data_IF_286230519273
#
_entry.id   IF_286230519273
#
_cell.length_a   1.000
_cell.length_b   1.000
_cell.length_c   1.000
_cell.angle_alpha   90.00
_cell.angle_beta   90.00
_cell.angle_gamma   90.00
#
_symmetry.space_group_name_H-M   'P 1'
#
loop_
_entity.id
_entity.type
_entity.pdbx_description
1 polymer ?
#
# COMPACT_ATOMS: atom_id res chain seq x y z
N UNK A 1 -4.75 2.32 84.81
CA UNK A 1 -4.58 3.79 84.10
C UNK A 1 -4.11 2.88 82.49
N UNK A 2 -4.79 1.87 82.11
CA UNK A 2 -4.60 0.88 81.56
C UNK A 2 -5.04 0.81 80.20
N UNK A 3 -5.26 0.05 78.72
CA UNK A 3 -5.29 -0.17 77.95
C UNK A 3 -5.91 1.19 76.96
N UNK A 4 -6.76 2.09 76.95
CA UNK A 4 -7.02 2.86 76.33
C UNK A 4 -6.10 3.90 75.61
N UNK A 5 -5.05 4.32 76.26
CA UNK A 5 -4.03 5.23 76.37
C UNK A 5 -3.33 4.50 75.35
N UNK A 6 -2.78 2.82 75.31
CA UNK A 6 -2.13 1.85 74.74
C UNK A 6 -2.39 1.96 73.49
N UNK A 7 -3.62 2.05 72.88
CA UNK A 7 -4.80 1.72 72.02
C UNK A 7 -4.56 2.64 71.13
N UNK A 8 -4.56 4.64 71.58
CA UNK A 8 -4.38 5.69 70.93
C UNK A 8 -2.84 5.86 69.89
N UNK A 9 -1.62 5.12 71.24
CA UNK A 9 -0.74 4.92 70.93
C UNK A 9 -0.45 3.81 69.63
N UNK A 10 -0.67 3.02 69.43
CA UNK A 10 -1.04 2.11 68.13
C UNK A 10 -1.34 2.71 66.64
N UNK A 11 -2.43 3.20 66.87
CA UNK A 11 -3.84 4.07 65.86
C UNK A 11 -2.51 5.21 65.36
N UNK A 12 -1.78 6.21 66.65
CA UNK A 12 -1.16 7.00 65.88
C UNK A 12 0.10 6.69 65.45
N UNK A 13 0.69 5.78 65.27
CA UNK A 13 2.05 5.11 64.79
C UNK A 13 1.68 4.78 63.37
N UNK A 14 0.95 3.83 63.59
CA UNK A 14 0.39 3.28 61.93
C UNK A 14 -0.23 4.17 61.09
N UNK A 15 -1.36 5.25 61.37
CA UNK A 15 -1.06 5.95 60.57
C UNK A 15 0.21 6.92 60.36
N UNK A 16 0.87 7.16 60.45
CA UNK A 16 2.25 8.13 60.51
C UNK A 16 2.74 7.27 59.56
N UNK A 17 2.74 5.79 59.56
CA UNK A 17 3.38 4.87 58.57
C UNK A 17 2.92 4.77 57.57
N UNK A 18 1.75 4.81 57.49
CA UNK A 18 0.80 4.93 56.28
C UNK A 18 1.05 6.38 55.48
N UNK A 19 1.15 7.08 56.04
CA UNK A 19 1.31 8.54 55.46
C UNK A 19 3.23 8.58 54.85
N UNK A 20 3.58 8.31 55.14
CA UNK A 20 5.16 8.14 54.94
C UNK A 20 5.26 7.17 53.78
N UNK A 21 4.69 6.30 53.89
CA UNK A 21 4.94 4.95 52.84
C UNK A 21 4.39 5.42 51.62
N UNK A 22 2.80 6.33 51.60
CA UNK A 22 2.33 6.96 50.53
C UNK A 22 2.70 8.02 50.21
N UNK A 23 3.81 8.81 51.07
CA UNK A 23 4.41 9.87 50.45
C UNK A 23 5.71 9.29 49.49
N UNK A 24 6.37 8.44 50.11
CA UNK A 24 7.72 7.87 49.43
C UNK A 24 7.09 7.26 48.18
N UNK A 25 6.46 6.87 48.50
CA UNK A 25 5.24 6.10 46.82
C UNK A 25 4.88 6.84 46.22
N UNK A 26 4.10 8.10 46.48
CA UNK A 26 4.13 9.58 45.47
C UNK A 26 5.89 10.06 44.54
N UNK A 27 6.50 10.49 45.47
CA UNK A 27 7.70 10.46 45.46
C UNK A 27 9.33 10.19 44.60
N UNK A 28 8.76 7.87 44.72
CA UNK A 28 9.54 7.51 43.76
C UNK A 28 8.73 6.64 43.18
N UNK A 29 7.56 7.05 42.89
CA UNK A 29 6.79 6.07 41.91
C UNK A 29 7.32 7.01 40.70
N UNK A 30 7.82 6.08 39.46
CA UNK A 30 8.46 6.55 38.59
C UNK A 30 7.47 7.21 37.81
N UNK A 31 7.50 8.34 37.46
CA UNK A 31 6.64 8.84 36.43
C UNK A 31 7.09 8.75 35.92
N UNK A 32 5.96 7.65 34.73
CA UNK A 32 6.63 7.15 33.87
C UNK A 32 7.75 7.95 32.85
N UNK A 33 8.77 7.68 32.38
CA UNK A 33 9.32 7.84 31.57
C UNK A 33 8.86 7.68 29.93
N UNK A 34 8.54 8.41 29.55
CA UNK A 34 7.15 8.62 28.54
C UNK A 34 7.57 7.39 27.82
N UNK A 35 6.99 6.41 27.72
CA UNK A 35 7.10 4.97 26.79
C UNK A 35 7.43 6.03 25.58
N UNK A 36 8.84 5.24 24.68
CA UNK A 36 8.91 5.70 23.56
C UNK A 36 7.28 5.69 22.93
N UNK A 37 7.06 7.13 22.42
CA UNK A 37 5.42 6.79 21.48
C UNK A 37 6.32 6.56 20.25
N UNK A 38 6.09 5.70 20.27
CA UNK A 38 6.00 4.95 18.79
C UNK A 38 5.75 6.18 17.67
N UNK A 39 7.01 6.58 17.25
CA UNK A 39 7.35 7.56 16.20
C UNK A 39 6.66 7.48 14.85
N UNK A 40 5.21 7.24 14.28
CA UNK A 40 4.93 7.03 13.35
C UNK A 40 5.21 8.11 11.90
N UNK A 41 6.00 9.00 12.40
CA UNK A 41 6.52 9.88 10.93
C UNK A 41 6.93 11.09 11.78
N UNK A 42 7.61 11.98 10.63
CA UNK A 42 8.33 12.88 10.85
C UNK A 42 8.19 14.04 11.98
N UNK A 43 6.78 14.49 12.01
CA UNK A 43 6.15 15.60 12.46
C UNK A 43 6.10 15.55 14.27
N UNK A 44 5.81 14.39 14.03
CA UNK A 44 5.85 13.75 15.86
C UNK A 44 7.44 13.49 16.08
N UNK A 45 8.00 13.04 15.43
CA UNK A 45 9.74 13.33 16.26
C UNK A 45 10.09 14.71 16.37
N UNK A 46 9.72 15.78 15.14
CA UNK A 46 10.12 17.54 15.61
C UNK A 46 9.13 17.41 16.84
N UNK A 47 8.31 17.31 16.96
CA UNK A 47 7.45 17.77 17.76
C UNK A 47 7.51 17.09 19.31
N UNK A 48 8.43 15.76 19.34
CA UNK A 48 8.88 15.06 20.71
C UNK A 48 10.20 15.77 21.01
N UNK A 49 10.54 17.01 20.56
CA UNK A 49 11.90 18.05 20.54
C UNK A 49 13.06 16.96 20.49
N UNK A 50 12.93 15.58 19.16
CA UNK A 50 14.25 15.23 18.54
C UNK A 50 15.26 15.94 17.65
N UNK A 51 16.65 15.62 17.73
CA UNK A 51 17.37 16.28 16.48
C UNK A 51 17.06 15.99 15.36
N UNK A 52 16.85 17.02 14.49
CA UNK A 52 16.23 16.84 12.79
C UNK A 52 17.58 17.54 12.14
N UNK A 53 17.70 16.09 11.32
CA UNK A 53 18.42 16.48 9.97
C UNK A 53 18.16 16.64 9.02
N UNK A 54 17.92 18.41 8.72
CA UNK A 54 17.20 18.35 6.74
C UNK A 54 17.99 17.81 5.80
N UNK A 55 18.32 16.57 5.68
CA UNK A 55 18.92 15.94 4.53
C UNK A 55 17.59 15.24 3.69
N UNK A 56 17.87 15.17 2.81
CA UNK A 56 17.04 13.61 1.47
C UNK A 56 17.46 12.32 1.20
N UNK A 57 16.65 11.71 2.38
CA UNK A 57 15.93 11.41 3.24
C UNK A 57 16.08 12.26 4.38
N UNK A 58 14.78 12.79 5.10
CA UNK A 58 15.15 13.73 6.20
C UNK A 58 15.73 12.39 7.19
N UNK A 59 16.39 12.48 8.49
CA UNK A 59 16.63 11.98 9.03
C UNK A 59 16.00 12.30 10.47
N UNK A 60 15.56 11.45 11.81
CA UNK A 60 15.15 12.10 13.09
C UNK A 60 16.18 11.42 14.06
N UNK A 61 17.10 11.74 14.98
CA UNK A 61 18.00 11.31 16.14
C UNK A 61 16.62 11.19 17.22
N UNK A 62 16.55 9.80 18.13
CA UNK A 62 15.67 9.77 18.89
C UNK A 62 16.74 10.15 20.26
N UNK A 63 15.72 9.59 21.30
CA UNK A 63 16.71 10.39 22.45
C UNK A 63 17.82 9.00 23.28
N UNK A 64 17.15 7.43 22.63
CA UNK A 64 18.23 6.62 22.50
C UNK A 64 18.78 6.36 21.66
N UNK A 65 19.46 7.17 20.10
CA UNK A 65 20.15 7.17 19.98
C UNK A 65 19.50 6.96 18.63
N UNK A 66 18.78 5.96 18.29
CA UNK A 66 18.34 5.14 16.93
C UNK A 66 18.02 6.34 16.43
N UNK A 67 17.29 6.00 14.92
CA UNK A 67 17.37 7.31 13.40
C UNK A 67 15.86 6.48 13.51
N UNK A 68 15.19 7.58 13.20
CA UNK A 68 14.17 7.47 12.08
C UNK A 68 14.58 7.62 10.63
N UNK A 69 14.39 7.50 9.76
CA UNK A 69 14.49 7.55 8.63
C UNK A 69 13.37 8.09 8.03
N UNK A 70 12.86 8.99 7.38
CA UNK A 70 12.10 9.55 6.75
C UNK A 70 11.69 8.66 5.66
N UNK A 71 10.49 7.55 5.20
CA UNK A 71 10.55 6.81 3.72
C UNK A 71 10.82 8.02 2.52
N UNK A 72 11.86 7.96 1.66
CA UNK A 72 11.55 9.21 0.94
C UNK A 72 10.08 9.20 0.10
N UNK A 73 9.86 10.19 0.11
CA UNK A 73 8.55 10.10 -1.08
C UNK A 73 9.12 10.31 -2.40
N UNK A 74 9.43 8.72 -2.91
CA UNK A 74 9.61 8.53 -4.06
C UNK A 74 8.56 8.68 -5.13
N UNK A 75 9.10 9.97 -5.33
CA UNK A 75 8.09 10.75 -6.46
C UNK A 75 7.59 9.52 -7.51
N UNK A 76 6.24 9.37 -6.99
CA UNK A 76 5.34 8.10 -7.50
C UNK A 76 5.71 8.40 -8.97
N UNK A 77 6.15 7.48 -9.34
CA UNK A 77 6.54 7.04 -10.88
C UNK A 77 5.23 8.13 -11.86
N UNK A 78 6.19 8.68 -12.88
CA UNK A 78 5.64 9.67 -13.88
C UNK A 78 4.75 8.67 -14.87
N UNK A 79 5.72 7.60 -15.64
CA UNK A 79 5.88 6.85 -16.18
C UNK A 79 6.34 5.54 -16.39
N UNK A 80 6.09 4.23 -17.28
CA UNK A 80 6.74 3.26 -16.80
C UNK A 80 8.41 2.96 -16.85
N UNK A 81 9.26 3.99 -17.73
CA UNK A 81 10.35 4.48 -18.12
C UNK A 81 11.22 4.37 -16.87
N UNK A 82 10.22 4.81 -16.02
CA UNK A 82 11.04 4.86 -14.21
C UNK A 82 10.99 3.60 -13.35
N UNK A 83 10.57 2.77 -13.87
CA UNK A 83 9.66 1.38 -13.06
C UNK A 83 11.01 0.56 -13.44
N UNK A 84 11.23 -0.34 -12.58
CA UNK A 84 12.12 -1.38 -12.94
C UNK A 84 11.89 -2.72 -14.23
N UNK A 85 12.27 -3.55 -14.42
CA UNK A 85 12.06 -3.98 -15.69
C UNK A 85 10.67 -5.05 -15.21
N UNK A 86 9.73 -5.53 -15.94
CA UNK A 86 8.33 -6.04 -15.59
C UNK A 86 7.26 -5.23 -14.59
N UNK A 87 8.34 -4.11 -14.17
CA UNK A 87 7.06 -3.32 -13.41
C UNK A 87 6.58 -1.93 -13.95
N UNK A 88 5.27 -1.25 -13.68
CA UNK A 88 4.94 -0.35 -14.17
C UNK A 88 4.04 0.61 -13.59
N UNK A 89 4.16 1.72 -14.01
CA UNK A 89 3.70 2.66 -13.05
C UNK A 89 2.32 2.47 -13.31
N UNK A 90 1.47 2.73 -12.10
CA UNK A 90 -0.36 2.78 -12.05
C UNK A 90 -0.47 3.92 -10.33
N UNK A 91 -0.84 4.71 -11.05
CA UNK A 91 -0.95 5.82 -9.69
C UNK A 91 -0.05 6.29 -9.18
N UNK A 92 1.11 6.35 -9.90
CA UNK A 92 2.72 6.85 -9.17
C UNK A 92 3.28 5.69 -8.23
N UNK A 93 3.03 5.02 -8.38
CA UNK A 93 3.63 3.12 -7.80
C UNK A 93 4.26 2.16 -8.86
N UNK A 94 5.26 1.50 -8.82
CA UNK A 94 5.60 0.97 -9.72
C UNK A 94 5.04 -0.53 -9.03
N UNK A 95 4.17 -0.83 -10.28
CA UNK A 95 3.32 -2.45 -9.39
C UNK A 95 3.80 -3.63 -10.41
N UNK A 96 3.41 -4.86 -10.05
CA UNK A 96 3.36 -5.79 -11.46
C UNK A 96 2.15 -6.04 -11.78
N UNK A 97 1.87 -6.19 -13.52
CA UNK A 97 0.87 -6.37 -13.57
C UNK A 97 0.38 -7.26 -13.59
N UNK A 98 -1.04 -7.34 -12.28
CA UNK A 98 -1.55 -8.14 -11.72
C UNK A 98 -2.82 -8.28 -11.99
N UNK A 99 -3.50 -8.77 -13.62
CA UNK A 99 -4.62 -8.32 -13.61
C UNK A 99 -5.64 -9.50 -12.80
N UNK A 100 -7.14 -8.93 -12.56
CA UNK A 100 -7.82 -9.51 -11.78
C UNK A 100 -8.76 -10.67 -13.04
N UNK A 101 -8.59 -11.80 -12.33
CA UNK A 101 -9.06 -13.13 -12.71
C UNK A 101 -10.24 -13.65 -12.79
N UNK A 102 -10.74 -13.22 -11.86
CA UNK A 102 -12.14 -13.80 -11.33
C UNK A 102 -13.32 -14.14 -12.45
N UNK A 103 -14.02 -14.91 -12.53
CA UNK A 103 -14.84 -14.93 -13.47
C UNK A 103 -16.14 -15.51 -12.85
N UNK A 104 -17.44 -15.57 -13.42
CA UNK A 104 -18.87 -16.63 -13.48
C UNK A 104 -19.02 -17.21 -14.56
N UNK A 105 -18.74 -16.52 -15.98
CA UNK A 105 -18.98 -17.24 -17.11
C UNK A 105 -18.17 -16.59 -18.15
N UNK A 106 -17.99 -17.73 -19.19
CA UNK A 106 -16.55 -17.26 -20.19
C UNK A 106 -17.20 -15.60 -20.94
N UNK A 107 -18.08 -15.18 -20.73
CA UNK A 107 -18.35 -14.03 -21.29
C UNK A 107 -17.76 -12.61 -20.69
N UNK A 108 -17.16 -13.22 -19.20
CA UNK A 108 -16.30 -12.35 -18.51
C UNK A 108 -15.30 -12.36 -18.48
N UNK A 109 -14.48 -13.17 -19.32
CA UNK A 109 -12.95 -13.47 -19.77
C UNK A 109 -12.95 -12.68 -20.97
N UNK A 110 -11.36 -12.09 -21.56
CA UNK A 110 -11.37 -11.12 -22.78
C UNK A 110 -9.63 -11.77 -22.27
N UNK A 111 -9.39 -11.87 -23.78
CA UNK A 111 -7.89 -11.46 -24.40
C UNK A 111 -7.07 -10.27 -23.94
N UNK A 112 -6.48 -10.04 -23.33
CA UNK A 112 -6.02 -8.94 -23.42
C UNK A 112 -3.99 -8.74 -23.99
N UNK A 113 -4.00 -8.08 -24.57
CA UNK A 113 -2.19 -7.91 -24.95
C UNK A 113 -1.30 -7.47 -23.69
N UNK A 114 -1.06 -8.14 -22.75
CA UNK A 114 0.60 -7.46 -21.72
C UNK A 114 0.87 -7.03 -22.18
N UNK A 115 1.49 -6.46 -23.24
CA UNK A 115 2.53 -5.61 -24.12
C UNK A 115 1.99 -4.33 -24.15
N UNK A 116 0.65 -4.23 -24.34
CA UNK A 116 -0.33 -2.88 -24.39
C UNK A 116 -0.92 -2.64 -23.14
N UNK A 117 -1.01 -3.38 -21.68
CA UNK A 117 -1.50 -3.58 -20.92
C UNK A 117 -3.21 -3.44 -20.85
N UNK A 118 -3.48 -2.20 -21.16
CA UNK A 118 -5.13 -1.82 -21.26
C UNK A 118 -5.35 -1.37 -22.13
N UNK A 119 -4.17 -1.20 -23.34
CA UNK A 119 -4.65 -1.07 -25.17
C UNK A 119 -5.63 0.64 -25.00
N UNK A 120 -5.06 1.51 -24.27
CA UNK A 120 -5.78 2.77 -24.29
C UNK A 120 -5.43 3.26 -26.09
N UNK A 121 -6.60 4.11 -26.07
CA UNK A 121 -6.97 4.43 -27.85
C UNK A 121 -6.78 3.61 -28.97
N UNK A 122 -6.26 3.92 -29.95
CA UNK A 122 -5.75 2.92 -30.77
C UNK A 122 -4.03 1.84 -30.77
N UNK A 123 -3.88 2.58 -29.51
CA UNK A 123 -3.17 1.52 -29.04
C UNK A 123 -3.07 -0.21 -29.42
N UNK A 124 -2.18 -0.73 -30.13
CA UNK A 124 -2.04 -2.12 -31.18
C UNK A 124 -3.30 -2.39 -32.22
N UNK A 125 -4.37 -1.27 -32.05
CA UNK A 125 -5.45 -1.45 -33.34
C UNK A 125 -4.57 -1.43 -34.85
N UNK A 126 -3.67 -1.43 -35.19
CA UNK A 126 -3.07 -2.08 -36.56
C UNK A 126 -1.92 -3.46 -36.20
N UNK A 127 -1.72 -3.90 -35.47
CA UNK A 127 -0.94 -5.24 -34.66
C UNK A 127 -2.03 -6.44 -35.23
N UNK A 128 -1.05 -7.22 -35.55
CA UNK A 128 -1.46 -8.51 -35.92
C UNK A 128 -2.15 -9.18 -34.70
N UNK A 129 -3.26 -9.74 -35.00
CA UNK A 129 -3.67 -10.27 -33.65
C UNK A 129 -3.37 -12.21 -33.83
N UNK A 130 -2.75 -12.62 -32.93
CA UNK A 130 -2.04 -14.09 -32.87
C UNK A 130 -2.04 -14.75 -31.44
N UNK A 131 -3.15 -14.82 -31.39
CA UNK A 131 -3.77 -15.26 -29.84
C UNK A 131 -2.36 -16.35 -29.00
N UNK A 132 -2.16 -16.78 -30.37
CA UNK A 132 -1.26 -18.38 -29.33
C UNK A 132 -0.06 -17.80 -29.06
N UNK A 133 0.31 -16.26 -29.24
CA UNK A 133 1.39 -15.55 -28.78
C UNK A 133 1.57 -15.54 -26.71
N UNK A 134 2.13 -15.74 -25.77
CA UNK A 134 2.48 -15.95 -24.32
C UNK A 134 1.96 -14.04 -24.11
N UNK A 135 2.14 -13.24 -24.70
CA UNK A 135 1.77 -12.09 -24.72
C UNK A 135 0.46 -11.68 -24.20
N UNK A 136 -1.06 -12.13 -24.71
CA UNK A 136 -2.18 -12.66 -25.09
C UNK A 136 -2.48 -12.85 -23.56
N UNK A 137 -2.85 -12.51 -22.32
CA UNK A 137 -3.29 -13.13 -21.31
C UNK A 137 -4.88 -13.03 -21.02
N UNK A 138 -5.31 -14.37 -20.20
CA UNK A 138 -6.81 -13.99 -20.21
C UNK A 138 -6.98 -13.28 -18.59
N UNK A 139 -7.73 -11.91 -18.78
CA UNK A 139 -8.27 -11.52 -17.63
C UNK A 139 -9.71 -11.11 -17.61
N UNK A 140 -10.03 -11.00 -16.63
CA UNK A 140 -11.86 -10.11 -16.56
C UNK A 140 -11.97 -9.12 -16.91
N UNK A 141 -13.22 -8.96 -18.20
CA UNK A 141 -13.78 -7.99 -18.86
C UNK A 141 -13.79 -6.63 -18.22
N UNK A 142 -14.72 -7.02 -16.90
CA UNK A 142 -15.36 -6.34 -15.97
C UNK A 142 -14.08 -5.47 -15.46
N UNK A 143 -12.89 -5.98 -14.84
CA UNK A 143 -11.72 -5.01 -14.38
C UNK A 143 -10.88 -4.41 -15.40
N UNK A 144 -10.89 -5.22 -16.80
CA UNK A 144 -9.85 -4.70 -17.96
C UNK A 144 -11.00 -3.45 -18.85
N UNK A 145 -12.70 -3.35 -18.43
CA UNK A 145 -13.45 -1.94 -18.93
C UNK A 145 -12.99 -1.26 -17.71
N UNK A 146 -12.61 -1.35 -16.39
CA UNK A 146 -12.67 -0.34 -14.96
C UNK A 146 -11.45 0.45 -15.15
N UNK A 147 -10.23 -0.41 -15.71
CA UNK A 147 -9.00 0.02 -15.63
C UNK A 147 -8.67 1.30 -16.88
N UNK A 148 -9.63 0.73 -18.00
CA UNK A 148 -9.35 1.72 -18.90
C UNK A 148 -10.06 2.96 -18.70
N UNK A 149 -11.49 2.58 -18.22
CA UNK A 149 -11.96 3.86 -17.76
C UNK A 149 -10.96 5.10 -17.10
N UNK A 150 -10.22 4.18 -16.12
CA UNK A 150 -9.83 5.20 -14.89
C UNK A 150 -8.14 5.58 -15.55
N UNK A 151 -7.56 4.98 -16.74
CA UNK A 151 -6.16 5.20 -17.01
C UNK A 151 -6.16 5.41 -17.75
N UNK A 152 -7.47 5.15 -19.17
CA UNK A 152 -6.88 5.74 -20.45
C UNK A 152 -7.78 6.70 -20.53
N UNK A 153 -7.86 8.33 -21.85
CA UNK A 153 -8.26 9.54 -21.92
C UNK A 153 -9.30 8.94 -22.37
N UNK A 154 -10.37 9.76 -22.80
CA UNK A 154 -11.83 9.80 -23.31
C UNK A 154 -11.57 9.06 -24.42
N UNK A 155 -12.13 8.94 -25.59
CA UNK A 155 -12.49 8.42 -26.48
C UNK A 155 -12.24 9.80 -27.16
N UNK A 156 -13.11 11.36 -26.84
CA UNK A 156 -13.05 12.15 -28.10
C UNK A 156 -11.03 12.70 -27.59
N UNK A 157 -10.66 12.24 -27.01
CA UNK A 157 -9.45 13.11 -27.00
C UNK A 157 -8.08 11.77 -27.62
N UNK A 158 -8.72 10.58 -28.47
CA UNK A 158 -7.57 9.82 -28.92
C UNK A 158 -7.29 9.31 -30.48
N UNK A 159 -7.71 11.00 -30.89
CA UNK A 159 -7.80 11.56 -32.36
C UNK A 159 -8.58 10.57 -32.80
N UNK A 160 -8.30 10.82 -34.43
CA UNK A 160 -8.80 9.62 -35.08
C UNK A 160 -8.39 8.27 -35.63
N UNK A 161 -9.36 7.40 -35.84
CA UNK A 161 -9.15 6.05 -35.67
C UNK A 161 -8.14 5.54 -37.22
N UNK A 162 -6.97 4.72 -36.80
CA UNK A 162 -6.40 4.58 -37.99
C UNK A 162 -7.10 3.10 -38.91
N UNK A 163 -6.72 4.02 -40.33
CA UNK A 163 -7.65 2.92 -41.17
C UNK A 163 -7.06 2.13 -41.72
N UNK A 164 -5.68 1.37 -40.84
CA UNK A 164 -5.18 0.00 -41.17
C UNK A 164 -6.10 -1.08 -40.87
N UNK A 165 -6.40 -2.15 -41.39
CA UNK A 165 -7.26 -2.85 -41.37
C UNK A 165 -6.67 -4.40 -40.20
N UNK A 166 -7.24 -4.66 -39.11
CA UNK A 166 -6.77 -5.66 -38.44
C UNK A 166 -7.00 -7.07 -38.91
N UNK A 167 -6.28 -7.89 -38.82
CA UNK A 167 -6.38 -9.20 -39.69
C UNK A 167 -6.09 -10.19 -38.19
N UNK A 168 -6.54 -11.20 -37.59
CA UNK A 168 -6.15 -12.49 -36.60
C UNK A 168 -6.22 -13.11 -37.61
N UNK A 169 -4.59 -13.40 -37.36
CA UNK A 169 -3.92 -14.45 -37.80
C UNK A 169 -4.27 -15.57 -36.83
N UNK A 170 -4.30 -16.21 -35.78
CA UNK A 170 -4.44 -17.14 -34.85
C UNK A 170 -5.50 -16.69 -34.21
N UNK A 171 -6.96 -17.41 -34.47
CA UNK A 171 -7.50 -17.55 -33.51
C UNK A 171 -8.11 -18.61 -32.58
N UNK A 172 -6.77 -19.38 -32.36
CA UNK A 172 -7.30 -21.01 -32.46
C UNK A 172 -6.92 -20.85 -30.65
N UNK A 173 -7.19 -19.91 -29.60
CA UNK A 173 -7.27 -19.70 -28.44
C UNK A 173 -8.62 -18.59 -27.88
N UNK A 174 -9.17 -19.05 -27.27
CA UNK A 174 -10.05 -18.03 -26.91
C UNK A 174 -9.68 -17.55 -24.49
N UNK A 175 -10.42 -16.82 -24.47
CA UNK A 175 -10.69 -16.55 -22.93
C UNK A 175 -11.55 -17.28 -22.88
N UNK A 176 -11.99 -18.08 -21.54
CA UNK A 176 -12.78 -19.52 -20.68
C UNK A 176 -12.63 -18.97 -19.46
N UNK A 177 -13.92 -19.17 -18.90
CA UNK A 177 -13.95 -19.35 -17.60
C UNK A 177 -13.85 -20.55 -16.68
N UNK A 178 -12.49 -21.00 -15.95
CA UNK A 178 -12.38 -22.25 -15.63
C UNK A 178 -11.81 -21.96 -14.05
N UNK A 179 -12.85 -22.67 -13.05
CA UNK A 179 -13.12 -22.80 -11.97
C UNK A 179 -12.76 -21.31 -11.50
N UNK A 180 -13.96 -20.68 -12.06
CA UNK A 180 -13.93 -19.32 -11.46
C UNK A 180 -12.66 -18.33 -11.59
N UNK A 181 -11.82 -18.42 -12.45
CA UNK A 181 -10.56 -17.99 -13.31
C UNK A 181 -10.70 -18.02 -14.63
N UNK A 182 -10.66 -16.62 -15.52
CA UNK A 182 -9.91 -16.65 -16.50
C UNK A 182 -9.15 -17.10 -16.99
N UNK A 183 -8.86 -17.98 -18.44
CA UNK A 183 -8.48 -19.11 -18.76
C UNK A 183 -8.27 -18.84 -19.98
N UNK A 184 -6.28 -18.63 -20.51
CA UNK A 184 -6.61 -19.09 -22.18
C UNK A 184 -6.24 -20.58 -22.68
N UNK A 185 -7.43 -20.42 -23.18
CA UNK A 185 -7.35 -22.19 -23.61
C UNK A 185 -7.69 -21.99 -24.94
N UNK A 186 -7.54 -23.26 -25.51
CA UNK A 186 -7.70 -23.50 -27.11
C UNK A 186 -8.81 -23.28 -27.66
N UNK A 187 -9.17 -22.62 -28.59
CA UNK A 187 -10.33 -22.52 -28.89
C UNK A 187 -11.58 -23.48 -29.45
#
# INVERSE_FOLDING_TARGET
MESRELLYACFGFLALTLVTLALFYWFFSPHGLSGNREIENFTGCAEAGNTVIQTYPRTCILADGTQFLEDPDVPGCAGDYECDLGYYCNLGDCGIFSPEKGCASDGDCALADSTLRLSCCYAGACNEIDYSQPKWVAVNSGWLLAQRAINCPPASDCGPAPLCAVWTTNSSFRAACLNSTCEKIPA
#
